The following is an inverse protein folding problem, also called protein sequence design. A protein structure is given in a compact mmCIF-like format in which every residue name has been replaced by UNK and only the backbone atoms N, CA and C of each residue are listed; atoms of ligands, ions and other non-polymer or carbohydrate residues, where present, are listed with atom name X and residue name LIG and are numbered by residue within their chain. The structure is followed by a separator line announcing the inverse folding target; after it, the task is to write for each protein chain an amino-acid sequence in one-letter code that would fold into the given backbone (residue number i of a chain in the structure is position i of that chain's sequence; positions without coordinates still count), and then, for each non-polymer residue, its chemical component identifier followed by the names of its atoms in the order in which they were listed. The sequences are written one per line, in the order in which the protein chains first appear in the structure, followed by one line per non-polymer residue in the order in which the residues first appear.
data_IF_914812096326
#
_entry.id   IF_914812096326
#
_cell.length_a   1.000
_cell.length_b   1.000
_cell.length_c   1.000
_cell.angle_alpha   90.00
_cell.angle_beta   90.00
_cell.angle_gamma   90.00
#
_symmetry.space_group_name_H-M   'P 1'
#
loop_
_entity.id
_entity.type
_entity.pdbx_description
1 polymer ?
#
# COMPACT_ATOMS: atom_id res chain seq x y z
N UNK A 1 8.85 -8.11 6.96
CA UNK A 1 8.53 -7.90 5.56
C UNK A 1 9.19 -7.21 4.65
N UNK A 2 9.53 -7.29 3.75
CA UNK A 2 10.00 -6.11 2.86
C UNK A 2 8.81 -5.88 2.14
N UNK A 3 8.37 -4.25 1.89
CA UNK A 3 7.12 -3.84 1.35
C UNK A 3 7.21 -3.31 0.20
N UNK A 4 6.82 -4.40 -0.76
CA UNK A 4 6.79 -3.45 -2.14
C UNK A 4 5.39 -2.41 -2.78
N UNK A 5 6.13 -1.05 -2.80
CA UNK A 5 4.71 -0.52 -3.84
C UNK A 5 4.44 -0.36 -4.82
N UNK A 6 3.22 -0.91 -5.54
CA UNK A 6 3.51 -1.56 -6.95
C UNK A 6 3.32 -2.55 -7.25
N UNK A 7 2.17 -2.79 -8.08
CA UNK A 7 2.96 -3.95 -9.23
C UNK A 7 1.82 -5.03 -9.33
N UNK A 8 0.92 -5.54 -8.41
CA UNK A 8 0.52 -6.65 -8.06
C UNK A 8 0.89 -7.48 -8.75
N UNK A 9 0.17 -8.55 -9.71
CA UNK A 9 0.62 -9.61 -10.50
C UNK A 9 2.10 -9.42 -11.13
N UNK A 10 1.98 -7.59 -11.76
CA UNK A 10 3.29 -7.09 -12.31
C UNK A 10 4.73 -7.46 -11.52
N UNK A 11 4.86 -7.29 -10.26
CA UNK A 11 6.04 -7.60 -9.31
C UNK A 11 6.59 -8.94 -9.83
N UNK A 12 5.85 -9.86 -10.36
CA UNK A 12 6.45 -11.27 -10.61
C UNK A 12 6.96 -11.29 -12.07
N UNK A 13 6.46 -10.44 -12.38
CA UNK A 13 6.32 -10.31 -14.02
C UNK A 13 8.21 -10.11 -14.43
N UNK A 14 9.30 -9.22 -12.92
CA UNK A 14 10.80 -9.23 -12.71
C UNK A 14 11.14 -10.68 -12.60
N UNK A 15 10.74 -11.83 -12.38
CA UNK A 15 11.32 -12.88 -12.11
C UNK A 15 11.32 -13.46 -13.23
N UNK A 16 12.27 -14.35 -13.12
CA UNK A 16 13.03 -15.02 -14.40
C UNK A 16 12.36 -16.81 -14.18
N UNK A 17 11.86 -17.00 -13.22
CA UNK A 17 10.57 -18.14 -13.08
C UNK A 17 10.52 -18.35 -11.65
N UNK A 18 9.37 -19.04 -11.25
CA UNK A 18 8.63 -19.10 -9.94
C UNK A 18 9.50 -18.98 -8.65
N UNK A 19 9.53 -18.12 -8.06
CA UNK A 19 10.18 -17.73 -6.82
C UNK A 19 9.71 -18.89 -6.08
N UNK A 20 10.45 -19.67 -4.61
CA UNK A 20 9.99 -20.49 -4.02
C UNK A 20 9.13 -19.36 -2.78
N UNK A 21 10.17 -18.68 -2.48
CA UNK A 21 9.44 -17.37 -1.24
C UNK A 21 9.21 -16.27 -1.88
N UNK A 22 8.25 -15.84 -2.97
CA UNK A 22 7.72 -14.81 -3.45
C UNK A 22 6.88 -14.08 -2.17
N UNK A 23 7.71 -12.95 -1.63
CA UNK A 23 6.69 -11.90 -0.78
C UNK A 23 5.56 -11.20 -0.91
N UNK A 24 5.30 -11.46 -2.55
CA UNK A 24 4.00 -11.09 -3.16
C UNK A 24 2.54 -12.29 -2.89
N UNK A 25 3.18 -13.74 -2.97
CA UNK A 25 2.06 -14.53 -3.28
C UNK A 25 2.46 -15.30 -1.28
N UNK A 26 3.34 -15.42 -0.35
CA UNK A 26 3.03 -15.33 0.34
C UNK A 26 2.47 -14.49 1.72
N UNK A 27 2.32 -13.31 1.26
CA UNK A 27 1.59 -12.63 1.87
C UNK A 27 0.17 -11.96 1.07
N UNK A 28 0.34 -12.69 0.45
CA UNK A 28 -1.19 -11.95 -0.71
C UNK A 28 -2.54 -11.84 0.17
N UNK A 29 -3.23 -11.29 0.09
CA UNK A 29 -4.95 -11.23 1.16
C UNK A 29 -5.39 -12.57 0.09
N UNK A 30 -6.01 -13.31 1.44
CA UNK A 30 -7.03 -14.79 1.39
C UNK A 30 -8.36 -14.28 0.78
N UNK A 31 -8.86 -13.07 1.73
CA UNK A 31 -10.43 -12.93 1.74
C UNK A 31 -10.63 -11.53 0.37
N UNK A 32 -11.92 -11.64 -0.02
CA UNK A 32 -11.87 -10.59 -1.11
C UNK A 32 -12.07 -9.05 -0.44
N UNK A 33 -12.29 -9.21 1.22
CA UNK A 33 -12.12 -7.22 1.78
C UNK A 33 -11.06 -7.15 1.52
N UNK A 34 -9.99 -8.23 1.70
CA UNK A 34 -8.49 -7.84 1.87
C UNK A 34 -7.72 -7.72 0.28
N UNK A 35 -8.49 -8.40 -0.33
CA UNK A 35 -7.94 -8.04 -1.80
C UNK A 35 -8.73 -6.36 -2.42
N UNK A 36 -10.02 -5.89 -1.83
CA UNK A 36 -10.42 -4.78 -1.93
C UNK A 36 -9.59 -3.85 -1.58
N UNK A 37 -9.25 -3.78 0.02
CA UNK A 37 -8.24 -2.86 0.57
C UNK A 37 -6.93 -3.04 -0.31
N UNK A 38 -6.48 -4.22 -0.50
CA UNK A 38 -4.86 -4.60 -1.20
C UNK A 38 -5.10 -3.48 -2.73
N UNK A 39 -6.12 -3.68 -3.59
CA UNK A 39 -6.32 -2.89 -4.81
C UNK A 39 -6.40 -1.03 -3.98
N UNK A 40 -7.38 -1.08 -3.38
CA UNK A 40 -7.87 0.36 -2.48
C UNK A 40 -6.35 1.12 -2.55
N UNK A 41 -5.25 0.66 -1.73
CA UNK A 41 -4.06 1.37 -1.10
C UNK A 41 -2.88 1.09 -2.38
N UNK A 42 -3.42 0.68 -3.47
CA UNK A 42 -2.52 0.48 -4.67
C UNK A 42 -3.01 1.84 -5.60
N UNK A 43 -3.93 2.14 -5.12
CA UNK A 43 -4.45 3.72 -5.24
C UNK A 43 -4.01 5.22 -5.09
N UNK A 44 -3.91 4.54 -3.75
CA UNK A 44 -3.46 6.39 -3.10
C UNK A 44 -2.30 6.87 -2.97
N UNK A 45 -1.47 6.19 -3.71
CA UNK A 45 0.01 6.90 -4.21
C UNK A 45 -0.09 8.17 -4.49
N UNK A 46 -1.26 8.97 -5.06
CA UNK A 46 -1.41 10.66 -5.56
C UNK A 46 -2.28 10.80 -4.49
N UNK A 47 -2.55 10.22 -3.32
CA UNK A 47 -2.87 11.20 -2.18
C UNK A 47 -2.27 11.09 -0.80
N UNK A 48 -1.34 11.46 -1.24
CA UNK A 48 0.29 11.17 -0.07
C UNK A 48 -0.09 12.59 0.53
N UNK A 49 -0.04 12.91 1.93
CA UNK A 49 0.37 14.43 2.32
C UNK A 49 1.38 14.41 2.98
N UNK A 50 2.08 15.04 2.47
CA UNK A 50 3.76 15.43 2.48
C UNK A 50 4.39 16.90 3.10
N UNK A 51 5.07 17.07 3.61
CA UNK A 51 6.28 18.10 3.86
C UNK A 51 7.26 18.05 2.68
N UNK A 52 8.68 19.38 3.03
CA UNK A 52 9.78 19.11 2.42
C UNK A 52 10.53 18.33 3.55
N UNK A 53 10.98 16.88 2.58
CA UNK A 53 12.02 15.86 3.49
C UNK A 53 10.98 14.39 4.09
N UNK A 54 9.84 14.85 3.99
CA UNK A 54 8.72 13.75 5.03
C UNK A 54 7.69 13.48 4.40
N UNK A 55 7.20 12.36 4.36
CA UNK A 55 6.04 11.98 4.78
C UNK A 55 5.11 11.90 5.85
N UNK A 56 3.78 12.26 5.62
CA UNK A 56 3.08 12.38 6.83
C UNK A 56 2.07 11.17 7.02
N UNK A 57 1.99 10.78 5.84
CA UNK A 57 0.64 9.85 5.85
C UNK A 57 -0.45 9.94 4.21
N UNK A 58 -1.04 9.14 3.98
CA UNK A 58 -2.68 9.39 3.10
C UNK A 58 -3.38 10.68 3.75
N UNK A 59 -4.15 11.28 2.82
CA UNK A 59 -5.60 11.57 2.97
C UNK A 59 -6.65 10.63 3.19
N UNK A 60 -6.80 10.39 4.38
CA UNK A 60 -7.58 9.46 4.86
C UNK A 60 -8.81 9.94 4.73
N UNK A 61 -9.52 10.82 4.49
CA UNK A 61 -10.70 11.44 3.62
C UNK A 61 -10.70 11.40 2.38
N UNK A 62 -9.64 11.52 1.87
CA UNK A 62 -10.03 10.90 0.58
C UNK A 62 -9.72 9.53 0.28
N UNK A 63 -9.41 8.50 0.77
CA UNK A 63 -8.88 7.33 0.74
C UNK A 63 -10.45 6.75 1.52
N UNK A 64 -11.29 6.88 2.09
CA UNK A 64 -12.66 6.74 2.53
C UNK A 64 -13.36 7.14 1.77
N UNK A 65 -13.34 8.12 0.85
CA UNK A 65 -14.15 8.69 -0.11
C UNK A 65 -14.16 7.41 -1.67
N UNK A 66 -12.69 6.93 -1.72
CA UNK A 66 -12.23 5.83 -2.95
C UNK A 66 -12.72 5.33 -2.46
N UNK A 67 -12.97 4.36 -1.07
CA UNK A 67 -13.38 3.42 -0.99
C UNK A 67 -14.85 3.16 -0.67
N UNK A 68 -15.41 3.89 -0.83
CA UNK A 68 -16.68 4.16 -0.53
C UNK A 68 -17.59 3.89 -2.34
N UNK A 69 -16.95 5.00 -2.89
CA UNK A 69 -16.69 5.25 -4.56
C UNK A 69 -16.68 3.92 -5.46
N UNK A 70 -15.39 2.91 -5.16
CA UNK A 70 -15.50 1.84 -5.36
C UNK A 70 -16.57 0.69 -4.87
N UNK A 71 -16.81 0.59 -3.89
CA UNK A 71 -18.37 -0.34 -3.14
C UNK A 71 -17.42 -1.13 -2.41
N UNK A 72 -16.69 -0.65 -2.13
CA UNK A 72 -15.73 -1.14 -1.05
C UNK A 72 -16.01 -0.94 0.41
N UNK A 73 -16.24 -1.48 1.75
CA UNK A 73 -16.96 -1.81 3.19
C UNK A 73 -16.05 -0.89 3.56
N UNK A 74 -16.30 0.68 3.88
CA UNK A 74 -15.94 1.91 4.12
C UNK A 74 -14.76 1.59 6.14
N UNK A 75 -16.14 0.40 6.70
CA UNK A 75 -15.55 0.26 7.97
C UNK A 75 -14.15 -0.79 7.77
N UNK A 76 -14.23 -1.93 6.62
CA UNK A 76 -13.08 -2.81 6.22
C UNK A 76 -11.84 -1.29 6.05
N UNK A 77 -12.40 -0.64 5.57
CA UNK A 77 -11.45 0.18 5.03
C UNK A 77 -10.62 0.93 6.29
N UNK A 78 -11.67 1.96 6.92
CA UNK A 78 -11.34 2.61 7.99
C UNK A 78 -10.47 1.60 9.16
N UNK A 79 -10.76 0.33 9.24
CA UNK A 79 -10.11 -0.64 10.52
C UNK A 79 -8.77 -1.11 9.64
N UNK A 80 -8.22 -1.51 8.29
CA UNK A 80 -6.77 -1.53 7.79
C UNK A 80 -6.44 -0.80 7.75
N UNK A 81 -6.67 0.68 6.85
CA UNK A 81 -5.83 1.53 6.12
C UNK A 81 -4.96 2.38 7.62
N UNK A 82 -5.43 2.21 8.17
CA UNK A 82 -4.64 3.03 9.36
C UNK A 82 -3.30 1.92 10.07
N UNK A 83 -3.28 1.08 9.58
CA UNK A 83 -1.63 -0.20 9.80
C UNK A 83 -1.02 0.21 8.55
N UNK A 84 -1.80 -0.21 7.42
CA UNK A 84 -0.95 0.22 6.55
C UNK A 84 -0.52 1.42 6.12
N UNK A 85 -1.06 2.58 6.19
CA UNK A 85 -0.77 3.76 6.79
C UNK A 85 0.42 3.83 7.34
N UNK A 86 0.97 3.59 8.73
CA UNK A 86 1.87 3.23 9.36
C UNK A 86 3.33 2.96 8.83
N UNK A 87 3.23 1.51 8.10
CA UNK A 87 4.16 0.92 7.28
C UNK A 87 5.13 1.67 6.21
N UNK A 88 3.92 2.09 5.27
CA UNK A 88 4.12 2.91 4.08
C UNK A 88 4.99 4.36 4.01
N UNK A 89 4.58 4.91 5.72
CA UNK A 89 4.53 5.91 6.08
C UNK A 89 6.56 6.28 6.43
N UNK A 90 6.98 5.08 7.35
CA UNK A 90 7.99 5.14 7.63
C UNK A 90 8.88 4.27 6.56
N UNK A 91 8.30 3.19 5.46
CA UNK A 91 8.96 3.03 4.36
C UNK A 91 9.16 4.24 3.38
N UNK A 92 8.21 4.69 2.99
CA UNK A 92 8.76 6.29 2.03
C UNK A 92 9.88 7.08 3.09
N UNK A 93 9.53 7.40 4.17
CA UNK A 93 10.53 8.67 4.91
C UNK A 93 12.07 7.42 5.60
N UNK A 94 11.93 6.40 5.65
CA UNK A 94 13.84 5.38 5.38
C UNK A 94 13.90 6.26 3.90
N UNK A 95 13.43 5.76 2.46
CA UNK A 95 13.86 5.96 1.40
C UNK A 95 14.53 7.42 1.24
N UNK A 96 13.61 8.27 1.73
CA UNK A 96 13.88 9.89 2.09
C UNK A 96 15.18 9.94 2.56
N UNK A 97 15.82 9.51 3.60
CA UNK A 97 16.85 9.52 4.28
C UNK A 97 17.81 9.16 3.16
N UNK A 98 17.74 7.83 3.18
CA UNK A 98 18.77 7.20 2.53
C UNK A 98 19.15 8.17 1.12
N UNK A 99 18.35 8.26 0.49
CA UNK A 99 18.52 9.29 -0.86
C UNK A 99 19.37 10.63 -0.92
N UNK A 100 19.21 11.54 0.74
CA UNK A 100 19.86 12.33 0.89
C UNK A 100 21.14 12.22 2.06
N UNK A 101 21.94 10.63 1.88
CA UNK A 101 22.98 10.36 2.71
C UNK A 101 24.01 10.03 1.38
#
# INVERSE_FOLDING_TARGET
AEWSFGGGDRYCAACTGRCPDCPARLNRPETEDGWQVWDLVSRLGGQLRVIPGAVLGWDMGAALALANALGIDTLIAAELLPEIEAVMVRKLNEQIGDSHG
#
